data_IF_394507138753
#
_entry.id   IF_394507138753
#
_cell.length_a   1.000
_cell.length_b   1.000
_cell.length_c   1.000
_cell.angle_alpha   90.00
_cell.angle_beta   90.00
_cell.angle_gamma   90.00
#
_symmetry.space_group_name_H-M   'P 1'
#
loop_
_entity.id
_entity.type
_entity.pdbx_description
1 polymer ?
#
# COMPACT_ATOMS: atom_id res chain seq x y z
N UNK A 1 3.99 12.28 0.71
CA UNK A 1 3.78 12.33 0.33
C UNK A 1 2.70 11.62 0.80
N UNK A 2 2.12 11.58 0.73
CA UNK A 2 1.77 11.43 0.30
C UNK A 2 1.06 10.45 1.02
N UNK A 3 1.26 10.79 1.69
CA UNK A 3 0.39 9.24 2.62
C UNK A 3 -0.93 9.34 2.17
N UNK A 4 -1.35 8.46 2.37
CA UNK A 4 -2.88 8.37 1.88
C UNK A 4 -3.71 8.60 2.22
N UNK A 5 -4.73 9.84 1.93
CA UNK A 5 -5.45 10.33 2.91
C UNK A 5 -6.68 9.31 3.07
N UNK A 6 -6.70 8.44 2.55
CA UNK A 6 -7.50 7.71 2.65
C UNK A 6 -8.05 6.00 3.56
N UNK A 7 -8.78 5.69 4.25
CA UNK A 7 -8.39 4.49 4.94
C UNK A 7 -8.84 3.58 4.09
N UNK A 8 -8.52 2.41 4.16
CA UNK A 8 -9.00 1.17 3.77
C UNK A 8 -10.58 1.42 3.29
N UNK A 9 -11.20 1.41 4.27
CA UNK A 9 -12.41 1.17 4.52
C UNK A 9 -13.42 2.62 3.54
N UNK A 10 -12.74 3.51 3.41
CA UNK A 10 -12.73 4.84 2.76
C UNK A 10 -12.35 4.36 1.18
N UNK A 11 -11.97 3.86 0.51
CA UNK A 11 -11.27 3.31 -0.83
C UNK A 11 -12.56 2.38 -0.61
N UNK A 12 -12.70 1.47 -0.03
CA UNK A 12 -14.07 0.08 -0.68
C UNK A 12 -15.06 1.57 -0.32
N UNK A 13 -15.71 2.18 0.36
CA UNK A 13 -16.63 2.51 0.64
C UNK A 13 -16.70 3.30 -0.91
N UNK A 14 -16.14 3.95 -1.47
CA UNK A 14 -15.69 4.55 -2.77
C UNK A 14 -15.60 3.94 -4.50
N UNK A 15 -15.49 2.74 -3.70
CA UNK A 15 -15.80 1.68 -4.72
C UNK A 15 -17.02 1.15 -4.74
N UNK A 16 -17.62 0.85 -4.01
CA UNK A 16 -18.62 0.49 -4.03
C UNK A 16 -19.41 1.69 -4.31
N UNK A 17 -19.83 2.59 -4.15
CA UNK A 17 -20.40 3.65 -4.78
C UNK A 17 -20.67 3.18 -6.07
N UNK A 18 -19.94 3.03 -7.07
CA UNK A 18 -20.27 2.83 -8.64
C UNK A 18 -20.55 1.42 -8.52
N UNK A 19 -20.52 0.50 -8.05
CA UNK A 19 -21.20 -0.41 -7.79
C UNK A 19 -23.18 -0.51 -7.68
N UNK A 20 -22.98 0.54 -7.11
CA UNK A 20 -23.95 1.05 -6.55
C UNK A 20 -24.93 1.56 -7.51
N UNK A 21 -24.33 1.83 -8.40
CA UNK A 21 -25.18 2.85 -9.44
C UNK A 21 -24.54 4.57 -10.33
N UNK A 22 -23.24 5.03 -9.27
CA UNK A 22 -22.95 6.24 -9.53
C UNK A 22 -21.72 5.69 -10.33
N UNK A 23 -21.53 7.56 -11.32
CA UNK A 23 -20.33 7.25 -12.82
C UNK A 23 -19.15 6.95 -11.74
N UNK A 24 -18.10 6.61 -12.75
CA UNK A 24 -16.76 7.25 -12.01
C UNK A 24 -16.41 8.67 -11.95
N UNK A 25 -17.04 9.16 -12.84
CA UNK A 25 -16.89 10.49 -12.94
C UNK A 25 -17.09 11.69 -11.87
N UNK A 26 -18.68 10.72 -11.02
CA UNK A 26 -18.84 11.48 -9.92
C UNK A 26 -18.40 11.31 -9.07
N UNK A 27 -17.84 9.90 -9.17
CA UNK A 27 -17.16 9.87 -8.08
C UNK A 27 -16.00 10.08 -7.88
N UNK A 28 -15.29 9.85 -8.46
CA UNK A 28 -13.76 10.87 -8.56
C UNK A 28 -14.06 12.09 -7.93
N UNK A 29 -14.98 13.12 -8.69
CA UNK A 29 -15.20 14.58 -8.23
C UNK A 29 -15.66 14.31 -6.80
N UNK A 30 -16.45 13.88 -6.05
CA UNK A 30 -16.63 14.01 -5.18
C UNK A 30 -15.81 13.38 -3.91
N UNK A 31 -14.85 12.89 -4.24
CA UNK A 31 -13.43 12.54 -3.37
C UNK A 31 -12.46 13.28 -3.93
N UNK A 32 -12.30 14.10 -4.47
CA UNK A 32 -11.16 14.77 -5.51
C UNK A 32 -9.81 13.28 -5.40
N UNK A 33 -10.25 12.64 -6.28
CA UNK A 33 -9.32 11.80 -6.67
C UNK A 33 -9.67 11.71 -8.25
N UNK A 34 -8.54 10.95 -9.16
CA UNK A 34 -8.08 10.90 -10.29
C UNK A 34 -8.77 9.35 -10.55
N UNK A 35 -9.39 9.61 -12.00
CA UNK A 35 -9.96 8.02 -12.33
C UNK A 35 -8.43 6.89 -12.25
N UNK A 36 -7.52 7.60 -12.45
CA UNK A 36 -6.36 6.76 -12.86
C UNK A 36 -6.51 5.82 -11.03
N UNK A 37 -6.22 7.18 -10.37
CA UNK A 37 -6.23 6.17 -8.61
C UNK A 37 -7.92 5.33 -8.26
N UNK A 38 -8.58 6.09 -8.75
CA UNK A 38 -9.96 4.83 -8.63
C UNK A 38 -9.85 3.99 -9.86
N UNK A 39 -9.46 3.06 -10.59
CA UNK A 39 -9.01 2.15 -11.39
C UNK A 39 -8.04 1.55 -10.83
N UNK A 40 -6.85 2.10 -9.95
CA UNK A 40 -5.96 1.19 -9.22
C UNK A 40 -6.67 0.65 -8.35
N UNK A 41 -7.30 1.62 -7.56
CA UNK A 41 -8.54 0.93 -5.81
C UNK A 41 -9.53 0.02 -6.74
N UNK A 42 -10.01 0.05 -7.51
CA UNK A 42 -11.15 -0.95 -7.88
C UNK A 42 -10.29 -2.20 -8.02
N UNK A 43 -9.00 -2.14 -9.21
CA UNK A 43 -7.93 -3.27 -9.17
C UNK A 43 -7.64 -4.02 -7.85
N UNK A 44 -7.26 -3.53 -6.65
CA UNK A 44 -6.98 -3.82 -5.74
C UNK A 44 -7.49 -3.87 -4.60
N UNK A 45 -8.86 -3.80 -4.37
CA UNK A 45 -10.03 -3.86 -3.30
C UNK A 45 -11.20 -4.18 -3.57
N UNK A 46 -11.65 -4.23 -4.79
CA UNK A 46 -12.81 -4.33 -5.64
C UNK A 46 -13.45 -5.40 -5.58
N UNK A 47 -12.86 -6.82 -4.61
CA UNK A 47 -13.56 -8.12 -4.25
C UNK A 47 -13.51 -8.16 -2.97
N UNK A 48 -13.05 -7.35 -2.45
CA UNK A 48 -12.34 -7.74 -1.10
C UNK A 48 -13.47 -7.04 0.04
N UNK A 49 -13.35 -7.71 1.14
CA UNK A 49 -14.44 -7.12 2.39
C UNK A 49 -13.48 -6.28 3.06
N UNK A 50 -14.08 -5.53 4.07
CA UNK A 50 -13.27 -4.48 4.50
C UNK A 50 -12.33 -5.37 5.58
N UNK A 51 -12.50 -6.32 5.93
CA UNK A 51 -11.40 -7.04 6.98
C UNK A 51 -10.07 -7.62 6.34
N UNK A 52 -10.61 -8.32 4.95
CA UNK A 52 -9.32 -8.90 3.92
C UNK A 52 -8.66 -7.37 3.52
N UNK A 53 -9.42 -6.47 3.49
CA UNK A 53 -8.03 -5.52 2.42
C UNK A 53 -7.33 -4.75 3.76
N UNK A 54 -8.03 -4.64 4.80
CA UNK A 54 -7.71 -4.49 6.35
C UNK A 54 -6.09 -5.20 6.20
N UNK A 55 -6.11 -6.54 6.41
CA UNK A 55 -5.64 -7.70 6.21
C UNK A 55 -4.34 -7.63 5.34
N UNK A 56 -4.37 -7.31 3.99
CA UNK A 56 -3.77 -6.71 2.78
C UNK A 56 -2.86 -6.02 2.89
N UNK A 57 -3.59 -4.79 3.64
CA UNK A 57 -2.57 -3.57 3.95
C UNK A 57 -1.46 -4.07 4.45
N UNK A 58 -1.91 -4.59 6.37
CA UNK A 58 -0.97 -4.49 7.34
C UNK A 58 -0.02 -5.29 6.56
N UNK A 59 -0.03 -6.59 5.80
CA UNK A 59 0.71 -7.61 5.53
C UNK A 59 1.90 -7.04 4.74
N UNK A 60 1.58 -6.12 3.35
CA UNK A 60 2.47 -5.10 2.96
C UNK A 60 3.31 -4.15 3.63
N UNK A 61 2.33 -3.70 4.82
CA UNK A 61 3.49 -2.80 6.02
C UNK A 61 4.31 -3.69 5.89
N UNK A 62 4.31 -4.69 6.36
CA UNK A 62 4.82 -5.89 7.03
C UNK A 62 5.71 -6.25 6.30
N UNK A 63 5.82 -6.48 5.06
CA UNK A 63 6.14 -7.18 3.82
C UNK A 63 7.66 -5.83 3.83
N UNK A 64 7.34 -4.76 3.83
CA UNK A 64 7.78 -3.44 3.50
C UNK A 64 8.90 -2.90 4.78
N UNK A 65 8.17 -3.42 5.80
CA UNK A 65 9.45 -3.05 6.78
C UNK A 65 10.27 -4.15 6.82
N UNK A 66 10.34 -5.66 6.92
CA UNK A 66 10.83 -6.95 6.91
C UNK A 66 12.10 -6.27 5.78
N UNK A 67 11.54 -6.16 4.92
CA UNK A 67 12.41 -5.82 3.55
C UNK A 67 14.00 -4.90 3.76
N UNK A 68 13.31 -3.66 4.82
CA UNK A 68 13.90 -2.72 5.33
C UNK A 68 15.14 -3.30 6.23
N UNK A 69 14.19 -3.94 6.78
CA UNK A 69 15.27 -4.59 8.29
C UNK A 69 16.12 -5.44 7.75
N UNK A 70 16.01 -6.28 6.65
CA UNK A 70 16.74 -6.87 5.87
C UNK A 70 17.86 -6.46 5.34
N UNK A 71 17.33 -5.06 4.55
CA UNK A 71 18.47 -4.64 3.45
C UNK A 71 19.56 -3.92 4.48
N UNK A 72 18.96 -3.61 5.50
CA UNK A 72 20.02 -2.70 6.86
C UNK A 72 20.78 -3.91 7.16
N UNK A 73 20.32 -5.21 7.72
CA UNK A 73 21.30 -6.13 8.24
C UNK A 73 22.13 -6.88 6.94
N UNK A 74 22.00 -6.46 5.90
CA UNK A 74 23.06 -7.03 4.62
C UNK A 74 24.06 -6.29 4.68
N UNK A 75 23.81 -4.95 4.74
CA UNK A 75 24.85 -3.92 4.94
C UNK A 75 25.65 -3.94 6.29
N UNK A 76 24.97 -3.87 6.95
CA UNK A 76 25.78 -4.05 8.33
C UNK A 76 26.52 -5.01 8.34
N UNK A 77 26.12 -6.27 7.86
CA UNK A 77 26.74 -7.78 8.12
C UNK A 77 28.29 -7.71 6.75
N UNK A 78 27.99 -6.72 5.96
CA UNK A 78 29.02 -6.63 4.94
C UNK A 78 29.85 -5.64 5.47
N UNK A 79 29.86 -4.50 6.34
CA UNK A 79 30.63 -3.75 6.47
C UNK A 79 31.32 -4.80 7.41
N UNK A 80 30.92 -5.25 8.88
CA UNK A 80 31.25 -6.22 9.38
C UNK A 80 32.52 -7.07 8.82
N UNK A 81 32.10 -8.00 8.09
CA UNK A 81 33.31 -8.73 6.83
C UNK A 81 34.48 -7.91 6.45
N UNK A 82 33.87 -6.44 5.59
CA UNK A 82 35.15 -5.63 5.40
C UNK A 82 35.80 -5.31 6.32
N UNK A 83 35.59 -4.95 7.64
CA UNK A 83 36.48 -4.74 8.68
C UNK A 83 37.44 -5.81 9.35
N UNK A 84 36.79 -7.06 9.66
CA UNK A 84 37.23 -8.20 10.19
C UNK A 84 38.50 -8.78 8.58
N UNK A 85 38.14 -8.75 7.63
CA UNK A 85 38.63 -8.52 6.38
C UNK A 85 40.50 -7.84 6.51
N UNK A 86 40.43 -6.36 7.01
CA UNK A 86 41.19 -5.39 6.99
C UNK A 86 42.28 -5.68 8.54
N UNK A 87 41.11 -6.80 9.57
CA UNK A 87 42.01 -6.09 10.39
C UNK A 87 43.45 -7.32 10.82
N UNK A 88 43.70 -8.27 9.84
CA UNK A 88 45.11 -9.00 10.10
C UNK A 88 45.11 -8.76 11.49
#
# INVERSE_FOLDING_TARGET
MKSSRFTVEQIIGVVRETQAGATVKEVCAKHNISAQTYYGWKRKYGAMEVDEARRLKGLEEENQRLKRLVADLSIQNQMLKEVNAKKW
#
